data_IF_351414909746
#
_entry.id   IF_351414909746
#
_cell.length_a   1.000
_cell.length_b   1.000
_cell.length_c   1.000
_cell.angle_alpha   90.00
_cell.angle_beta   90.00
_cell.angle_gamma   90.00
#
_symmetry.space_group_name_H-M   'P 1'
#
loop_
_entity.id
_entity.type
_entity.pdbx_description
1 polymer ?
#
# COMPACT_ATOMS: atom_id res chain seq x y z
N UNK A 1 -0.80 -8.85 14.45
CA UNK A 1 0.53 -9.45 14.07
C UNK A 1 1.42 -8.75 14.58
N UNK A 2 1.73 -6.90 14.63
CA UNK A 2 2.93 -6.02 14.94
C UNK A 2 3.17 -6.30 16.59
N UNK A 3 1.99 -5.88 17.71
CA UNK A 3 1.90 -6.38 18.78
C UNK A 3 2.47 -7.82 19.27
N UNK A 4 2.19 -8.95 18.51
CA UNK A 4 2.50 -10.16 18.75
C UNK A 4 4.24 -10.42 18.57
N UNK A 5 4.82 -9.99 17.90
CA UNK A 5 6.05 -9.96 17.57
C UNK A 5 6.34 -9.14 18.89
N UNK A 6 6.31 -7.66 18.96
CA UNK A 6 7.09 -7.26 19.56
C UNK A 6 7.01 -7.55 21.04
N UNK A 7 6.25 -8.31 21.39
CA UNK A 7 6.26 -8.54 23.12
C UNK A 7 6.61 -9.91 22.86
N UNK A 8 6.71 -10.84 22.04
CA UNK A 8 7.34 -12.24 22.30
C UNK A 8 8.90 -12.45 21.66
N UNK A 9 9.35 -11.40 20.91
CA UNK A 9 10.81 -11.61 20.28
C UNK A 9 11.61 -10.80 21.59
N UNK A 10 12.28 -11.36 22.12
CA UNK A 10 13.35 -10.80 23.40
C UNK A 10 14.45 -9.77 22.46
N UNK A 11 14.56 -8.85 23.23
CA UNK A 11 15.17 -8.00 22.70
C UNK A 11 14.61 -6.99 21.56
N UNK A 12 13.49 -6.89 20.87
CA UNK A 12 12.82 -6.70 20.19
C UNK A 12 12.94 -4.97 20.35
N UNK A 13 13.23 -3.84 19.05
CA UNK A 13 13.38 -2.55 19.54
C UNK A 13 12.21 -1.88 19.99
N UNK A 14 11.23 -2.25 19.39
CA UNK A 14 10.16 -1.64 20.17
C UNK A 14 9.53 -2.12 21.03
N UNK A 15 10.17 -2.69 22.26
CA UNK A 15 9.25 -3.40 23.36
C UNK A 15 9.13 -2.53 24.18
N UNK A 16 9.65 -1.51 24.79
CA UNK A 16 9.65 -0.36 25.35
C UNK A 16 8.29 0.77 24.90
N UNK A 17 7.35 0.38 23.80
CA UNK A 17 6.93 1.10 22.99
C UNK A 17 5.36 0.54 23.65
N UNK A 18 5.30 -0.80 24.20
CA UNK A 18 4.29 -1.94 24.91
C UNK A 18 4.86 -2.07 25.98
N UNK A 19 3.97 -1.51 27.10
CA UNK A 19 4.21 -1.81 28.39
C UNK A 19 2.84 -2.82 28.90
N UNK A 20 3.28 -3.91 29.15
CA UNK A 20 2.06 -4.94 29.80
C UNK A 20 1.69 -4.09 31.06
N UNK A 21 0.51 -4.19 31.45
CA UNK A 21 -0.34 -4.07 32.16
C UNK A 21 -0.47 -4.74 33.61
N UNK A 22 0.24 -4.27 34.63
CA UNK A 22 0.46 -5.48 36.01
C UNK A 22 -1.06 -5.34 36.43
N UNK A 23 -2.09 -4.83 35.96
CA UNK A 23 -3.27 -5.60 36.27
C UNK A 23 -4.13 -6.12 35.33
N UNK A 24 -4.66 -7.51 35.68
CA UNK A 24 -5.01 -8.85 34.69
C UNK A 24 -6.31 -9.07 34.98
N UNK A 25 -7.01 -8.12 36.08
CA UNK A 25 -8.12 -9.19 36.79
C UNK A 25 -9.42 -8.58 36.31
N UNK A 26 -9.39 -8.23 34.53
CA UNK A 26 -10.26 -7.56 33.98
C UNK A 26 -10.65 -8.72 32.71
N UNK A 27 -11.94 -9.21 32.63
CA UNK A 27 -12.59 -10.26 31.65
C UNK A 27 -11.61 -9.94 30.14
N UNK A 28 -11.65 -11.31 29.84
CA UNK A 28 -10.59 -11.66 28.54
C UNK A 28 -9.44 -11.98 28.59
N UNK A 29 -7.88 -11.44 27.86
CA UNK A 29 -6.96 -11.86 27.78
C UNK A 29 -6.30 -11.43 29.07
N UNK A 30 -4.77 -12.95 29.53
CA UNK A 30 -3.93 -12.05 30.59
C UNK A 30 -2.94 -11.20 29.91
N UNK A 31 -2.97 -10.75 29.21
CA UNK A 31 -1.54 -10.34 28.68
C UNK A 31 -2.04 -9.04 28.32
N UNK A 32 -3.05 -8.15 29.05
CA UNK A 32 -3.42 -6.64 28.90
C UNK A 32 -2.24 -5.37 28.63
N UNK A 33 -2.39 -4.27 27.54
CA UNK A 33 -1.34 -3.75 27.22
C UNK A 33 -1.88 -2.28 28.23
N UNK A 34 -1.20 -1.67 28.51
CA UNK A 34 -1.65 -0.44 29.21
C UNK A 34 -1.97 0.77 28.55
N UNK A 35 -2.73 1.37 28.69
CA UNK A 35 -3.44 2.10 28.10
C UNK A 35 -2.59 3.67 28.56
N UNK A 36 -1.85 4.46 27.90
CA UNK A 36 -0.95 5.39 28.25
C UNK A 36 -1.31 6.63 28.12
N UNK A 37 -2.58 7.11 28.84
CA UNK A 37 -3.41 8.31 28.90
C UNK A 37 -2.41 9.61 29.05
N UNK A 38 -1.73 9.75 28.03
CA UNK A 38 -0.98 11.12 27.68
C UNK A 38 -2.45 12.47 27.95
N UNK A 39 -1.95 12.83 28.81
CA UNK A 39 -2.73 14.41 29.22
C UNK A 39 -1.84 15.60 27.96
N UNK A 40 -2.51 15.62 27.06
CA UNK A 40 -2.17 16.60 25.97
C UNK A 40 -0.74 16.51 24.85
N UNK A 41 -1.15 15.60 23.98
CA UNK A 41 -0.97 16.14 22.07
C UNK A 41 -1.75 14.74 21.45
N UNK A 42 -2.51 15.61 20.99
CA UNK A 42 -3.96 15.10 19.57
C UNK A 42 -2.82 14.73 18.45
N UNK A 43 -2.21 13.67 18.15
CA UNK A 43 -2.01 13.35 16.89
C UNK A 43 -1.25 11.43 17.23
N UNK A 44 -0.69 12.04 17.77
CA UNK A 44 0.98 10.82 17.94
C UNK A 44 0.31 9.49 18.52
N UNK A 45 -0.59 9.28 18.88
CA UNK A 45 -1.28 8.66 20.00
C UNK A 45 -2.42 7.18 19.13
N UNK A 46 -3.29 7.62 18.62
CA UNK A 46 -4.23 7.38 17.65
C UNK A 46 -4.23 5.99 17.68
N UNK A 47 -2.36 5.50 16.56
CA UNK A 47 -2.31 4.00 16.40
C UNK A 47 -2.03 3.22 17.91
N UNK A 48 -1.71 4.05 18.87
CA UNK A 48 -1.10 2.81 19.88
C UNK A 48 -2.22 2.88 20.71
N UNK A 49 -3.25 4.29 20.96
CA UNK A 49 -4.57 3.60 21.83
C UNK A 49 -5.66 2.37 21.23
N UNK A 50 -5.42 2.88 19.62
CA UNK A 50 -6.32 1.39 18.75
C UNK A 50 -5.72 0.19 18.93
N UNK A 51 -4.38 0.13 18.93
CA UNK A 51 -3.89 -1.04 19.43
C UNK A 51 -4.05 -1.80 20.12
N UNK A 52 -3.54 -0.89 21.15
CA UNK A 52 -3.80 -1.49 22.96
C UNK A 52 -5.63 -1.76 23.17
N UNK A 53 -6.99 -0.98 22.28
CA UNK A 53 -7.85 -1.29 22.68
C UNK A 53 -8.52 -2.73 21.65
N UNK A 54 -7.84 -2.86 20.73
CA UNK A 54 -7.76 -4.31 19.64
C UNK A 54 -7.03 -5.31 20.90
N UNK A 55 -6.38 -5.41 20.63
CA UNK A 55 -5.19 -6.03 21.34
C UNK A 55 -6.21 -6.78 23.15
N UNK A 56 -6.07 -5.53 23.69
CA UNK A 56 -6.80 -6.02 25.03
C UNK A 56 -8.42 -6.81 24.38
N UNK A 57 -8.93 -6.66 23.60
CA UNK A 57 -10.15 -7.18 23.21
C UNK A 57 -10.00 -8.47 22.86
N UNK A 58 -9.14 -9.40 22.12
CA UNK A 58 -8.70 -10.52 21.97
C UNK A 58 -8.86 -11.30 22.85
N UNK A 59 -9.41 -12.89 22.37
CA UNK A 59 -9.60 -14.25 22.96
C UNK A 59 -8.14 -14.42 23.74
N UNK A 60 -8.55 -14.81 24.64
CA UNK A 60 -7.36 -15.66 25.90
C UNK A 60 -6.28 -16.77 25.13
N UNK A 61 -7.06 -17.22 24.74
CA UNK A 61 -6.27 -18.65 23.64
C UNK A 61 -5.29 -18.10 22.51
N UNK A 62 -5.91 -16.82 21.82
CA UNK A 62 -5.34 -16.20 20.69
C UNK A 62 -3.92 -16.15 21.37
N UNK A 63 -4.00 -15.06 22.27
CA UNK A 63 -3.03 -14.15 22.76
C UNK A 63 -2.06 -15.07 23.47
N UNK A 64 -2.63 -16.08 23.68
CA UNK A 64 -1.20 -17.23 24.03
C UNK A 64 -0.92 -18.18 23.23
N UNK A 65 -1.25 -18.01 21.56
CA UNK A 65 -0.52 -18.62 20.48
C UNK A 65 0.84 -18.84 20.75
N UNK A 66 1.58 -20.31 20.50
CA UNK A 66 2.92 -20.71 20.78
C UNK A 66 3.59 -20.42 20.14
N UNK A 67 3.23 -19.70 18.69
CA UNK A 67 4.06 -18.75 17.51
C UNK A 67 3.16 -18.09 16.71
N UNK A 68 4.17 -17.05 16.22
CA UNK A 68 3.58 -16.20 15.51
C UNK A 68 2.47 -16.54 14.42
N UNK A 69 3.02 -17.76 13.53
CA UNK A 69 2.07 -18.30 12.68
C UNK A 69 0.69 -18.78 13.16
N UNK A 70 0.37 -19.76 14.51
CA UNK A 70 -0.16 -20.09 15.08
C UNK A 70 -1.62 -18.86 15.13
N UNK A 71 -0.67 -18.07 16.13
CA UNK A 71 -1.49 -16.26 16.18
C UNK A 71 -2.06 -15.75 14.97
N UNK A 72 -1.34 -15.97 13.92
CA UNK A 72 -1.53 -14.93 12.29
C UNK A 72 -3.41 -16.46 12.14
N UNK A 73 -2.77 -17.29 12.54
CA UNK A 73 -4.04 -18.48 11.83
C UNK A 73 -5.69 -18.71 12.49
N UNK A 74 -4.96 -18.24 14.05
CA UNK A 74 -6.08 -18.48 14.81
C UNK A 74 -6.86 -16.88 14.95
N UNK A 75 -6.36 -15.62 14.62
CA UNK A 75 -6.46 -14.33 14.77
C UNK A 75 -7.64 -14.58 12.64
N UNK A 76 -6.99 -15.25 11.72
CA UNK A 76 -7.88 -15.33 10.79
C UNK A 76 -9.08 -15.87 10.97
N UNK A 77 -9.36 -16.78 11.97
CA UNK A 77 -10.25 -17.83 11.84
C UNK A 77 -11.25 -17.29 12.85
N UNK A 78 -10.66 -16.39 13.99
CA UNK A 78 -11.95 -16.00 15.10
C UNK A 78 -12.48 -14.63 14.48
N UNK A 79 -11.75 -14.24 13.07
CA UNK A 79 -11.99 -12.70 12.53
C UNK A 79 -12.66 -13.53 11.11
N UNK A 80 -14.90 -13.14 11.82
CA UNK A 80 -15.47 -12.58 11.07
C UNK A 80 -15.15 -11.77 9.99
N UNK A 81 -14.63 -10.89 9.93
CA UNK A 81 -13.49 -9.71 8.50
C UNK A 81 -13.06 -11.11 7.91
N UNK A 82 -12.67 -12.00 7.72
CA UNK A 82 -11.58 -12.47 6.61
C UNK A 82 -12.66 -12.89 5.48
N UNK A 83 -14.18 -13.33 6.25
CA UNK A 83 -15.42 -13.34 5.04
C UNK A 83 -15.87 -11.93 4.76
N UNK A 84 -15.95 -10.74 5.11
CA UNK A 84 -16.40 -9.57 5.23
C UNK A 84 -15.53 -8.99 4.60
N UNK A 85 -14.30 -8.64 4.86
CA UNK A 85 -12.72 -8.41 3.75
C UNK A 85 -13.25 -8.97 2.01
N UNK A 86 -14.12 -9.84 1.59
CA UNK A 86 -14.15 -10.63 0.64
C UNK A 86 -15.21 -9.88 -0.05
N UNK A 87 -16.44 -9.51 0.90
CA UNK A 87 -17.06 -8.43 0.12
C UNK A 87 -16.87 -6.92 0.96
N UNK A 88 -16.22 -6.48 1.20
CA UNK A 88 -15.66 -5.43 1.08
C UNK A 88 -15.65 -4.27 -0.55
N UNK A 89 -16.41 -3.33 -0.50
CA UNK A 89 -15.64 -2.62 -2.21
C UNK A 89 -14.86 -1.41 -1.67
N UNK A 90 -15.31 -0.68 -0.03
CA UNK A 90 -14.62 0.04 0.61
C UNK A 90 -13.86 0.18 1.85
N UNK A 91 -12.48 0.69 1.36
CA UNK A 91 -11.61 0.42 3.26
C UNK A 91 -11.93 1.94 3.42
N UNK A 92 -12.57 1.94 4.49
CA UNK A 92 -12.53 3.78 5.32
C UNK A 92 -11.23 3.84 6.60
N UNK A 93 -10.59 4.72 5.51
CA UNK A 93 -9.37 4.35 6.31
C UNK A 93 -7.88 4.25 5.71
N UNK A 94 -7.19 3.43 5.68
CA UNK A 94 -5.93 2.70 5.48
C UNK A 94 -5.59 1.48 5.35
N UNK A 95 -4.60 1.20 4.18
CA UNK A 95 -4.69 -0.30 3.95
C UNK A 95 -3.42 -0.30 3.61
N UNK A 96 -2.47 -1.26 5.21
CA UNK A 96 -0.95 -1.13 5.03
C UNK A 96 -1.31 -2.91 4.95
N UNK A 97 0.07 -2.88 4.23
CA UNK A 97 0.68 -4.32 3.63
C UNK A 97 1.89 -4.37 3.99
N UNK A 98 2.04 -4.56 5.47
CA UNK A 98 3.43 -4.54 5.80
C UNK A 98 4.01 -5.84 6.56
N UNK A 99 5.56 -5.75 6.51
CA UNK A 99 5.67 -7.40 6.57
C UNK A 99 5.45 -8.60 6.82
N UNK A 100 5.31 -8.90 5.73
CA UNK A 100 4.08 -10.33 5.46
C UNK A 100 4.41 -10.86 3.87
N UNK A 101 4.23 -11.84 3.73
CA UNK A 101 4.56 -13.00 2.72
C UNK A 101 2.54 -12.77 2.60
N UNK A 102 2.03 -12.38 1.00
CA UNK A 102 0.96 -12.66 0.63
C UNK A 102 0.66 -13.90 -0.20
N UNK A 103 -0.40 -14.63 0.28
CA UNK A 103 -0.29 -16.02 -0.14
C UNK A 103 -1.13 -16.02 -1.25
N UNK A 104 -0.74 -16.69 -2.54
CA UNK A 104 -1.26 -16.45 -3.86
C UNK A 104 -2.45 -16.48 -4.33
N UNK A 105 -3.46 -16.98 -2.93
CA UNK A 105 -4.73 -17.34 -3.15
C UNK A 105 -5.51 -16.00 -2.91
N UNK A 106 -4.75 -15.25 -1.66
CA UNK A 106 -5.36 -13.96 -1.15
C UNK A 106 -5.54 -12.86 -2.21
N UNK A 107 -7.04 -12.63 -2.68
CA UNK A 107 -7.85 -11.64 -3.19
C UNK A 107 -8.56 -10.64 -2.82
N UNK A 108 -9.25 -9.52 -2.62
CA UNK A 108 -9.92 -8.44 -2.61
C UNK A 108 -10.74 -7.90 -3.16
N UNK A 109 -11.35 -8.88 -4.55
CA UNK A 109 -12.05 -9.12 -5.52
C UNK A 109 -12.83 -7.75 -5.73
N UNK A 110 -13.79 -7.63 -4.84
CA UNK A 110 -14.41 -6.28 -4.50
C UNK A 110 -14.15 -5.02 -4.63
N UNK A 111 -12.68 -4.87 -3.72
CA UNK A 111 -12.35 -3.65 -3.46
C UNK A 111 -12.55 -2.80 -4.31
N UNK A 112 -12.92 -1.51 -4.62
CA UNK A 112 -12.97 -0.84 -5.29
C UNK A 112 -12.02 0.33 -4.98
N UNK A 113 -12.04 1.21 -3.59
CA UNK A 113 -11.97 2.16 -2.89
C UNK A 113 -11.34 2.15 -1.82
N UNK A 114 -10.34 2.54 -1.73
CA UNK A 114 -9.88 3.28 0.17
C UNK A 114 -9.75 4.26 0.07
N UNK A 115 -10.40 4.83 1.47
CA UNK A 115 -10.16 6.15 1.90
C UNK A 115 -9.02 7.43 2.41
N UNK A 116 -8.36 6.62 2.74
CA UNK A 116 -6.96 6.64 3.30
C UNK A 116 -6.05 6.50 2.08
N UNK A 117 -4.64 5.79 2.99
CA UNK A 117 -3.54 5.91 2.07
C UNK A 117 -3.41 3.66 1.84
N UNK A 118 -2.38 3.69 0.73
CA UNK A 118 -1.84 2.33 0.67
C UNK A 118 -0.38 2.68 0.75
N UNK A 119 -0.09 1.62 1.86
CA UNK A 119 1.26 1.38 1.85
C UNK A 119 1.39 -0.50 1.11
N UNK A 120 2.91 -0.67 0.84
CA UNK A 120 2.72 -2.20 0.52
C UNK A 120 4.30 -2.37 1.18
N UNK A 121 4.98 -2.70 2.34
CA UNK A 121 6.48 -2.65 2.85
C UNK A 121 6.70 -3.72 3.01
N UNK A 122 7.79 -3.82 2.81
CA UNK A 122 8.91 -5.03 3.02
C UNK A 122 7.88 -6.39 3.28
N UNK A 123 7.36 -6.91 1.67
CA UNK A 123 6.59 -7.47 1.03
C UNK A 123 7.03 -8.96 0.05
N UNK A 124 6.78 -10.09 0.44
CA UNK A 124 7.08 -11.09 -0.17
C UNK A 124 5.36 -11.60 -0.75
N UNK A 125 6.22 -12.22 -2.01
CA UNK A 125 4.85 -13.07 -2.49
C UNK A 125 4.19 -13.48 -4.22
N UNK A 126 3.14 -12.45 -4.82
CA UNK A 126 2.96 -12.28 -6.02
C UNK A 126 4.50 -11.82 -6.74
N UNK A 127 3.90 -11.55 -8.12
CA UNK A 127 4.56 -10.72 -8.59
C UNK A 127 4.22 -9.87 -9.12
N UNK A 128 2.60 -9.51 -8.74
CA UNK A 128 2.04 -8.38 -9.19
C UNK A 128 0.77 -7.76 -7.65
N UNK A 129 0.55 -6.62 -7.66
CA UNK A 129 -0.82 -6.28 -6.67
C UNK A 129 -1.66 -6.53 -7.55
N UNK A 130 -2.20 -7.00 -8.59
CA UNK A 130 -3.42 -7.39 -8.93
C UNK A 130 -4.12 -8.32 -8.71
N UNK A 131 -3.30 -9.48 -8.14
CA UNK A 131 -3.51 -10.56 -7.51
C UNK A 131 -4.59 -10.50 -6.14
N UNK A 132 -4.15 -9.63 -5.33
CA UNK A 132 -4.51 -9.05 -4.09
C UNK A 132 -5.91 -7.50 -4.33
N UNK A 133 -5.67 -6.77 -4.78
CA UNK A 133 -6.30 -5.56 -5.51
C UNK A 133 -6.59 -5.23 -7.08
N UNK A 134 -7.56 -6.20 -7.39
CA UNK A 134 -7.50 -6.31 -8.59
C UNK A 134 -8.61 -5.13 -9.37
N UNK A 135 -9.28 -4.87 -8.52
CA UNK A 135 -10.30 -3.39 -8.82
C UNK A 135 -10.18 -2.41 -7.99
N UNK A 136 -9.30 -2.35 -7.46
CA UNK A 136 -8.98 -1.23 -6.83
C UNK A 136 -8.84 0.64 -7.98
N UNK A 137 -10.07 1.34 -7.79
CA UNK A 137 -9.90 2.43 -8.88
C UNK A 137 -9.34 3.73 -7.75
N UNK A 138 -9.67 3.71 -6.93
CA UNK A 138 -9.59 4.92 -6.26
C UNK A 138 -8.95 5.06 -4.99
N UNK A 139 -8.26 5.81 -4.31
CA UNK A 139 -7.24 6.47 -3.31
C UNK A 139 -7.85 7.49 -3.15
N UNK A 140 -8.79 7.88 -1.83
CA UNK A 140 -9.12 9.09 -1.82
C UNK A 140 -7.54 10.20 -0.92
N UNK A 141 -6.56 9.42 -0.37
CA UNK A 141 -5.24 9.88 0.46
C UNK A 141 -6.50 10.93 1.96
N UNK A 142 -7.09 11.02 2.36
CA UNK A 142 -7.88 11.73 3.62
C UNK A 142 -6.69 11.82 4.67
N UNK A 143 -5.65 10.08 4.42
CA UNK A 143 -4.61 9.83 5.37
C UNK A 143 -3.60 10.13 4.18
N UNK A 144 -2.36 9.96 4.95
CA UNK A 144 -0.86 10.10 3.74
C UNK A 144 0.13 9.47 4.64
N UNK A 145 1.04 8.70 4.13
CA UNK A 145 1.97 8.66 4.79
C UNK A 145 3.34 8.84 4.02
N UNK A 146 3.64 9.57 5.15
CA UNK A 146 4.91 10.58 4.63
C UNK A 146 4.62 11.44 3.52
N UNK A 147 3.35 12.28 3.51
CA UNK A 147 2.55 13.13 2.73
C UNK A 147 2.61 12.53 0.86
N UNK A 148 2.27 10.96 0.85
CA UNK A 148 1.78 10.20 -0.02
C UNK A 148 1.08 9.03 0.14
N UNK A 149 0.20 8.94 -0.80
CA UNK A 149 -1.61 8.61 -0.64
C UNK A 149 -1.09 7.05 -1.30
N UNK A 150 0.11 6.49 -1.82
CA UNK A 150 0.63 5.18 -2.27
C UNK A 150 1.92 5.74 -2.03
N UNK A 151 2.19 4.05 -0.99
CA UNK A 151 4.21 4.17 -0.83
C UNK A 151 4.02 2.40 -0.95
N UNK A 152 5.03 2.23 -1.84
CA UNK A 152 5.25 1.01 -2.40
C UNK A 152 7.19 0.71 -2.25
N UNK A 153 7.49 -0.40 -1.27
CA UNK A 153 8.93 -0.24 -0.47
C UNK A 153 9.61 -1.41 -0.47
N UNK A 154 10.59 -1.98 -0.61
CA UNK A 154 11.44 -3.02 -0.12
C UNK A 154 10.43 -4.37 -0.69
N UNK A 155 10.25 -4.38 -1.60
CA UNK A 155 8.91 -5.43 -2.21
C UNK A 155 9.70 -6.89 -3.26
N UNK A 156 9.10 -7.79 -3.18
CA UNK A 156 9.33 -8.70 -4.37
C UNK A 156 8.71 -8.78 -5.68
N UNK A 157 7.61 -7.42 -5.72
CA UNK A 157 6.99 -7.54 -7.00
C UNK A 157 7.37 -7.26 -8.20
N UNK A 158 7.14 -7.86 -9.42
CA UNK A 158 7.81 -7.56 -10.46
C UNK A 158 6.72 -6.26 -11.37
N UNK A 159 5.51 -6.27 -11.20
CA UNK A 159 5.21 -5.01 -11.37
C UNK A 159 4.06 -4.61 -10.59
N UNK A 160 3.89 -3.28 -10.83
CA UNK A 160 2.54 -2.38 -9.57
C UNK A 160 1.17 -3.07 -10.33
N UNK A 161 0.16 -3.80 -10.93
CA UNK A 161 -0.37 -4.50 -10.60
C UNK A 161 -1.36 -3.71 -10.38
N UNK A 162 -1.70 -2.76 -10.08
CA UNK A 162 -3.13 -1.46 -10.17
C UNK A 162 -3.90 -1.26 -11.17
N UNK A 163 -4.07 -2.35 -12.52
CA UNK A 163 -4.27 -1.99 -13.81
C UNK A 163 -5.91 -1.03 -13.30
N UNK A 164 -6.69 -1.17 -12.56
CA UNK A 164 -7.80 -0.51 -12.19
C UNK A 164 -7.64 0.77 -11.79
N UNK A 165 -6.58 1.35 -11.02
CA UNK A 165 -6.41 2.57 -10.58
C UNK A 165 -6.96 3.65 -11.48
N UNK A 166 -7.47 4.10 -11.59
CA UNK A 166 -8.05 5.89 -12.35
C UNK A 166 -7.75 6.79 -11.34
N UNK A 167 -7.57 7.21 -10.01
CA UNK A 167 -7.73 8.36 -9.45
C UNK A 167 -7.03 8.26 -8.04
N UNK A 168 -6.24 9.15 -7.62
CA UNK A 168 -5.87 9.24 -6.64
C UNK A 168 -5.92 10.84 -5.72
N UNK A 169 -6.91 11.04 -5.26
CA UNK A 169 -7.66 12.62 -4.93
C UNK A 169 -6.28 13.51 -4.15
N UNK A 170 -5.81 13.20 -3.20
CA UNK A 170 -4.64 13.56 -2.65
C UNK A 170 -3.34 13.00 -2.67
N UNK A 171 -2.35 13.47 -2.17
CA UNK A 171 -1.16 13.36 -2.03
C UNK A 171 -0.53 12.84 -3.34
N UNK A 172 1.27 12.29 -2.91
CA UNK A 172 1.90 11.72 -3.80
C UNK A 172 1.77 10.20 -3.90
N UNK A 173 2.71 9.74 -4.69
CA UNK A 173 3.36 8.09 -5.06
C UNK A 173 4.72 8.06 -4.66
N UNK A 174 4.95 7.16 -3.76
CA UNK A 174 6.29 6.80 -3.56
C UNK A 174 6.62 5.68 -4.14
N UNK A 175 7.41 5.45 -5.04
CA UNK A 175 7.82 3.73 -5.09
C UNK A 175 9.44 3.90 -4.75
N UNK A 176 9.92 3.04 -3.65
CA UNK A 176 11.49 2.86 -3.57
C UNK A 176 12.02 1.60 -3.39
N UNK A 177 13.07 1.24 -3.54
CA UNK A 177 13.80 0.08 -3.70
C UNK A 177 13.03 -0.89 -3.94
N UNK A 178 12.84 -1.33 -4.91
CA UNK A 178 11.76 -2.66 -5.55
C UNK A 178 12.94 -3.11 -6.56
N UNK A 179 13.58 -4.05 -6.36
CA UNK A 179 14.79 -4.10 -7.75
C UNK A 179 14.32 -4.95 -8.69
N UNK A 180 12.98 -5.99 -8.71
CA UNK A 180 12.71 -6.73 -9.49
C UNK A 180 11.68 -5.82 -10.22
N UNK A 181 10.92 -4.34 -9.55
CA UNK A 181 9.67 -3.81 -10.35
C UNK A 181 10.12 -3.13 -11.55
N UNK A 182 9.71 -3.50 -12.64
CA UNK A 182 8.86 -3.02 -14.24
C UNK A 182 7.97 -2.15 -14.20
N UNK A 183 8.01 -1.43 -15.14
CA UNK A 183 7.03 -0.86 -15.78
C UNK A 183 6.73 0.67 -15.15
N UNK A 184 7.22 0.97 -13.44
CA UNK A 184 6.93 2.19 -12.93
C UNK A 184 7.09 3.17 -13.66
N UNK A 185 8.26 3.54 -14.69
CA UNK A 185 8.15 4.84 -15.56
C UNK A 185 7.22 4.76 -16.77
N UNK A 186 6.63 3.37 -17.26
CA UNK A 186 5.28 3.52 -18.25
C UNK A 186 4.24 4.02 -18.12
N UNK A 187 3.91 4.33 -16.72
CA UNK A 187 2.81 4.78 -16.16
C UNK A 187 3.12 6.10 -16.23
N UNK A 188 1.65 6.73 -16.86
CA UNK A 188 1.64 8.29 -16.54
C UNK A 188 0.90 8.31 -15.41
N UNK A 189 1.36 8.74 -14.00
CA UNK A 189 0.72 9.23 -13.38
C UNK A 189 0.00 10.39 -12.94
N UNK A 190 0.24 11.22 -13.68
CA UNK A 190 -0.42 12.66 -13.64
C UNK A 190 -2.08 12.36 -14.20
N UNK A 191 -2.16 11.67 -15.28
CA UNK A 191 -3.59 11.26 -15.68
C UNK A 191 -4.61 10.70 -14.33
N UNK A 192 -3.24 9.89 -13.45
CA UNK A 192 -3.55 9.23 -12.22
C UNK A 192 -4.13 10.20 -10.75
N UNK A 193 -3.28 11.41 -10.83
CA UNK A 193 -3.24 11.67 -9.65
C UNK A 193 -4.10 13.33 -10.04
N UNK A 194 -5.00 13.44 -9.17
CA UNK A 194 -6.26 14.69 -9.43
C UNK A 194 -5.34 15.78 -9.27
N UNK A 195 -5.60 16.86 -10.15
CA UNK A 195 -5.47 17.96 -9.82
C UNK A 195 -4.96 18.67 -8.15
N UNK A 196 -3.25 18.31 -7.96
CA UNK A 196 -3.22 18.56 -6.48
C UNK A 196 -2.88 20.56 -6.29
N UNK A 197 -3.33 21.08 -5.58
CA UNK A 197 -3.08 22.15 -4.69
C UNK A 197 -1.55 22.74 -4.97
N UNK A 198 -1.35 23.87 -5.83
CA UNK A 198 0.12 24.21 -5.78
C UNK A 198 1.28 23.65 -4.53
N UNK A 199 1.88 22.48 -5.11
CA UNK A 199 2.34 22.17 -4.09
C UNK A 199 3.28 20.75 -4.23
N UNK A 200 2.35 19.93 -4.49
CA UNK A 200 2.33 18.50 -3.59
C UNK A 200 1.97 17.37 -4.84
N UNK A 201 3.33 17.60 -6.28
CA UNK A 201 3.35 17.19 -7.15
C UNK A 201 4.65 15.99 -7.09
N UNK A 202 4.97 14.87 -5.75
CA UNK A 202 5.95 14.48 -5.52
C UNK A 202 6.03 12.85 -6.55
N UNK A 203 5.40 12.16 -7.06
CA UNK A 203 5.39 10.64 -8.31
C UNK A 203 7.36 10.68 -7.32
N UNK A 204 7.71 10.07 -6.75
CA UNK A 204 9.05 9.80 -5.94
C UNK A 204 9.74 8.35 -6.46
N UNK A 205 10.30 8.16 -7.78
CA UNK A 205 10.79 6.69 -7.74
C UNK A 205 11.86 6.26 -7.68
N UNK A 206 12.66 5.68 -6.60
CA UNK A 206 13.79 5.69 -6.34
C UNK A 206 14.44 4.19 -6.36
N UNK A 207 15.31 3.32 -6.85
CA UNK A 207 16.19 2.69 -7.02
C UNK A 207 14.88 1.29 -7.58
N UNK A 208 14.41 1.33 -8.54
CA UNK A 208 13.59 0.14 -8.79
C UNK A 208 14.00 -0.13 -10.37
N UNK A 209 13.82 -1.67 -10.96
CA UNK A 209 13.82 -2.23 -11.98
C UNK A 209 15.05 -2.21 -12.08
N UNK A 210 16.05 -3.13 -12.01
CA UNK A 210 17.56 -3.23 -12.31
C UNK A 210 17.56 -3.60 -13.36
N UNK A 211 16.71 -4.48 -13.89
CA UNK A 211 16.85 -4.87 -15.53
C UNK A 211 15.42 -5.32 -15.73
N UNK A 212 15.15 -3.74 -16.55
CA UNK A 212 13.45 -4.00 -16.88
C UNK A 212 13.84 -3.56 -18.58
N UNK A 213 13.08 -4.26 -19.47
CA UNK A 213 12.57 -3.71 -20.88
C UNK A 213 12.07 -1.99 -21.04
N UNK A 214 10.93 -2.03 -19.73
CA UNK A 214 10.25 -0.74 -20.15
C UNK A 214 9.80 -0.48 -21.21
N UNK A 215 9.23 -1.15 -22.51
CA UNK A 215 8.53 -0.84 -23.27
C UNK A 215 7.27 -1.13 -22.98
N UNK A 216 6.48 -0.61 -23.94
CA UNK A 216 5.15 -0.95 -24.01
C UNK A 216 4.75 -2.07 -25.22
N UNK A 217 3.27 -3.16 -25.10
CA UNK A 217 3.14 -3.35 -26.60
C UNK A 217 3.33 -2.57 -27.69
N UNK A 218 3.37 -2.34 -28.66
CA UNK A 218 2.88 -1.53 -29.66
C UNK A 218 1.03 -0.86 -29.73
N UNK A 219 0.35 -1.65 -29.28
CA UNK A 219 -0.75 -1.95 -28.99
C UNK A 219 -1.00 -0.35 -28.47
N UNK A 220 -0.62 -0.34 -27.24
CA UNK A 220 -0.95 0.75 -26.25
C UNK A 220 -0.53 2.13 -26.69
N UNK A 221 -0.07 2.49 -28.18
CA UNK A 221 0.35 3.20 -28.81
C UNK A 221 -0.69 4.14 -29.80
N UNK A 222 -2.17 3.78 -29.75
CA UNK A 222 -3.37 3.56 -30.50
C UNK A 222 -4.46 4.93 -29.82
N UNK A 223 -4.55 5.29 -28.75
CA UNK A 223 -4.94 6.41 -28.37
C UNK A 223 -4.74 7.80 -28.25
N UNK A 224 -3.92 8.27 -29.09
CA UNK A 224 -3.20 9.56 -29.10
C UNK A 224 -3.80 10.27 -30.58
N UNK A 225 -5.17 9.79 -31.06
CA UNK A 225 -5.46 10.75 -32.10
C UNK A 225 -6.52 11.48 -31.74
N UNK A 226 -6.79 12.63 -31.18
CA UNK A 226 -7.57 13.75 -31.65
C UNK A 226 -6.83 14.77 -32.25
N UNK A 227 -7.69 14.99 -33.44
CA UNK A 227 -7.34 16.19 -33.96
C UNK A 227 -6.79 17.43 -33.93
N UNK A 228 -5.83 18.02 -34.21
CA UNK A 228 -5.25 19.25 -33.83
C UNK A 228 -3.99 19.81 -34.35
N UNK A 229 -3.93 20.46 -35.57
CA UNK A 229 -2.57 20.96 -36.27
C UNK A 229 -2.19 21.77 -35.33
N UNK A 230 -0.91 22.19 -35.19
CA UNK A 230 0.02 23.09 -34.92
C UNK A 230 1.32 23.09 -34.70
N UNK A 231 2.07 23.32 -35.70
CA UNK A 231 3.78 24.06 -35.43
C UNK A 231 4.62 24.17 -34.40
N UNK A 232 5.75 23.01 -34.50
CA UNK A 232 7.37 23.52 -33.47
C UNK A 232 7.17 24.89 -33.08
N UNK A 233 7.86 25.18 -32.06
CA UNK A 233 8.71 25.71 -31.45
C UNK A 233 9.43 25.76 -29.85
N UNK A 234 10.42 25.08 -29.86
CA UNK A 234 11.23 25.39 -28.33
C UNK A 234 12.25 24.50 -27.67
N UNK A 235 13.26 24.49 -28.28
CA UNK A 235 14.41 24.58 -27.29
C UNK A 235 14.96 23.60 -26.24
N UNK A 236 15.56 22.94 -26.56
CA UNK A 236 16.26 21.66 -25.86
C UNK A 236 17.47 21.99 -24.63
N UNK A 237 17.44 21.37 -23.93
CA UNK A 237 18.83 21.33 -23.04
C UNK A 237 18.77 19.92 -22.26
N UNK A 238 20.05 19.14 -21.66
CA UNK A 238 19.60 17.60 -21.91
C UNK A 238 19.86 17.49 -20.45
N UNK A 239 18.92 16.40 -20.30
CA UNK A 239 19.25 14.76 -19.52
C UNK A 239 18.35 13.62 -19.33
N UNK A 240 17.51 13.63 -20.12
CA UNK A 240 16.96 12.16 -20.64
C UNK A 240 16.51 11.37 -21.49
N UNK A 241 17.46 11.07 -21.59
CA UNK A 241 17.43 9.74 -22.58
C UNK A 241 16.74 8.93 -22.52
N UNK A 242 15.79 8.42 -23.20
CA UNK A 242 14.63 8.71 -24.11
C UNK A 242 13.65 7.94 -24.04
N UNK A 243 12.39 8.91 -23.62
CA UNK A 243 11.57 8.54 -23.70
C UNK A 243 10.29 8.85 -24.78
N UNK A 244 10.30 8.33 -25.64
CA UNK A 244 9.38 8.84 -27.17
C UNK A 244 8.22 9.44 -26.79
N UNK A 245 7.31 9.97 -27.21
CA UNK A 245 6.41 9.72 -26.78
C UNK A 245 5.12 9.18 -27.89
N UNK A 246 5.79 8.43 -28.60
CA UNK A 246 5.51 7.15 -29.29
C UNK A 246 4.94 6.24 -28.35
N UNK A 247 5.98 5.73 -27.51
CA UNK A 247 5.96 4.40 -26.94
C UNK A 247 4.48 3.77 -25.93
N UNK A 248 3.62 5.08 -26.17
CA UNK A 248 2.10 4.34 -25.21
C UNK A 248 2.12 4.21 -23.44
N UNK A 249 1.07 4.29 -22.78
CA UNK A 249 1.40 4.03 -21.52
C UNK A 249 0.64 2.80 -21.08
N UNK A 250 1.53 1.97 -19.88
CA UNK A 250 1.41 0.57 -20.12
C UNK A 250 1.99 0.37 -18.55
N UNK A 251 1.40 -0.67 -17.59
CA UNK A 251 1.49 -1.11 -16.17
C UNK A 251 2.31 -2.10 -16.91
N UNK A 252 1.88 -2.67 -17.93
CA UNK A 252 2.94 -4.06 -18.23
C UNK A 252 3.28 -4.12 -19.48
N UNK A 253 4.22 -5.12 -19.91
CA UNK A 253 3.84 -5.65 -21.60
C UNK A 253 2.71 -5.76 -21.86
N UNK A 254 2.19 -6.60 -21.62
CA UNK A 254 0.73 -6.70 -21.84
C UNK A 254 -0.87 -6.01 -21.36
N UNK A 255 -0.38 -4.87 -20.71
CA UNK A 255 -1.40 -4.27 -20.15
C UNK A 255 -1.46 -3.10 -20.39
N UNK A 256 -1.67 -2.47 -21.15
CA UNK A 256 -1.86 -0.57 -21.46
C UNK A 256 -2.64 -0.01 -20.49
N UNK A 257 -2.28 1.22 -20.24
CA UNK A 257 -3.03 2.06 -19.03
C UNK A 257 -4.27 2.67 -19.99
N UNK A 258 -5.13 2.18 -19.44
CA UNK A 258 -6.44 3.03 -20.22
C UNK A 258 -6.65 4.51 -20.03
N UNK A 259 -7.02 5.29 -20.77
CA UNK A 259 -7.30 6.89 -20.45
C UNK A 259 -8.58 6.64 -19.41
N UNK A 260 -8.56 8.06 -18.83
CA UNK A 260 -9.58 8.24 -17.76
C UNK A 260 -11.52 8.82 -18.25
#
# INVERSE_FOLDING_TARGET
MMAYSILNTSGHPLKQLLKLSSNTNLSGNTRKLETQHSKRDCRHNFYSIRLVKYWNSLPAELVQATSQESFKRQLDFEDDTGIQLLRCSVIEGDLFVVFTRIPRDASLPLLREITGSLLVYDVEGPDDLSNLLPNLTLIRGQTLVFGYAVVIKSTSLKNIGLFSLRVIQQGGIRIDNNPQLCYVRTIDWNVILQDQSAGVSSVKIVKNGLMCPNTCSSDCSVASQSTGRLSAVGIWSPSLRDISPTDGHCWSVNKCQSSK
#
